data_IF_982369915637
#
_entry.id   IF_982369915637
#
_cell.length_a   1.000
_cell.length_b   1.000
_cell.length_c   1.000
_cell.angle_alpha   90.00
_cell.angle_beta   90.00
_cell.angle_gamma   90.00
#
_symmetry.space_group_name_H-M   'P 1'
#
loop_
_entity.id
_entity.type
_entity.pdbx_description
1 polymer ?
#
# COMPACT_ATOMS: atom_id res chain seq x y z
N UNK A 1 -7.62 -8.86 21.57
CA UNK A 1 -6.98 -9.32 20.44
C UNK A 1 -7.78 -9.03 18.91
N UNK A 2 -6.76 -8.34 18.20
CA UNK A 2 -7.16 -7.66 16.51
C UNK A 2 -6.81 -9.10 15.62
N UNK A 3 -7.84 -9.41 15.27
CA UNK A 3 -8.26 -10.69 13.97
C UNK A 3 -7.83 -10.00 13.06
N UNK A 4 -6.30 -10.43 12.81
CA UNK A 4 -5.90 -10.38 11.60
C UNK A 4 -6.68 -11.44 10.06
N UNK A 5 -7.35 -10.13 9.20
CA UNK A 5 -7.97 -10.94 8.58
C UNK A 5 -7.00 -11.42 7.45
N UNK A 6 -6.29 -12.12 7.19
CA UNK A 6 -5.48 -12.95 6.15
C UNK A 6 -5.66 -14.12 5.23
N UNK A 7 -5.71 -14.28 4.17
CA UNK A 7 -6.18 -15.55 3.78
C UNK A 7 -5.48 -15.58 2.50
N UNK A 8 -6.00 -16.41 1.40
CA UNK A 8 -5.54 -16.82 0.18
C UNK A 8 -6.68 -16.47 -0.53
N UNK A 9 -6.71 -15.85 -1.78
CA UNK A 9 -7.49 -14.72 -2.42
C UNK A 9 -7.68 -16.02 -3.77
N UNK A 10 -9.45 -16.64 -3.97
CA UNK A 10 -9.33 -17.76 -5.14
C UNK A 10 -10.15 -16.85 -6.07
N UNK A 11 -8.93 -16.57 -7.56
CA UNK A 11 -8.88 -15.96 -8.81
C UNK A 11 -10.70 -16.57 -9.10
N UNK A 12 -10.99 -15.94 -10.23
CA UNK A 12 -12.31 -16.79 -10.63
C UNK A 12 -11.66 -16.38 -12.28
N UNK A 13 -10.91 -15.72 -13.12
CA UNK A 13 -9.83 -14.97 -13.67
C UNK A 13 -8.99 -14.97 -14.21
N UNK A 14 -8.38 -16.15 -13.93
CA UNK A 14 -6.92 -15.99 -13.50
C UNK A 14 -5.72 -15.43 -14.75
N UNK A 15 -6.24 -15.97 -15.62
CA UNK A 15 -5.55 -14.64 -17.22
C UNK A 15 -5.75 -13.33 -17.04
N UNK A 16 -6.48 -12.91 -16.14
CA UNK A 16 -6.24 -11.43 -15.79
C UNK A 16 -4.82 -11.07 -14.98
N UNK A 17 -4.66 -11.68 -14.32
CA UNK A 17 -3.50 -12.20 -13.22
C UNK A 17 -2.19 -12.10 -13.66
N UNK A 18 -0.94 -11.11 -13.94
CA UNK A 18 0.22 -11.01 -13.93
C UNK A 18 0.93 -11.27 -12.57
N UNK A 19 1.22 -12.60 -12.98
CA UNK A 19 2.20 -12.78 -11.29
C UNK A 19 1.53 -14.63 -11.10
N UNK A 20 2.07 -14.84 -9.87
CA UNK A 20 1.63 -16.40 -9.78
C UNK A 20 0.21 -16.22 -9.22
N UNK A 21 -0.94 -16.64 -9.83
CA UNK A 21 -2.57 -16.76 -9.45
C UNK A 21 -2.88 -17.79 -8.24
N UNK A 22 -1.69 -18.38 -7.93
CA UNK A 22 -1.98 -19.60 -7.28
C UNK A 22 -1.45 -19.24 -5.60
N UNK A 23 -0.44 -17.79 -5.60
CA UNK A 23 -0.65 -17.39 -4.32
C UNK A 23 -0.75 -15.78 -4.08
N UNK A 24 -1.88 -15.66 -3.98
CA UNK A 24 -2.76 -14.32 -4.07
C UNK A 24 -2.95 -14.10 -2.83
N UNK A 25 -2.72 -13.67 -1.49
CA UNK A 25 -2.58 -13.14 -0.23
C UNK A 25 -3.22 -11.84 -0.23
N UNK A 26 -4.02 -11.80 0.43
CA UNK A 26 -4.92 -10.87 1.12
C UNK A 26 -4.23 -10.37 2.58
N UNK A 27 -4.39 -9.35 3.40
CA UNK A 27 -3.93 -9.00 4.76
C UNK A 27 -4.87 -8.16 5.19
N UNK A 28 -6.03 -7.63 4.60
CA UNK A 28 -6.80 -6.78 5.09
C UNK A 28 -8.55 -7.37 4.28
N UNK A 29 -9.29 -6.97 5.04
CA UNK A 29 -10.62 -6.93 4.20
C UNK A 29 -10.53 -5.50 2.93
N UNK A 30 -10.22 -4.64 3.06
CA UNK A 30 -10.00 -3.96 2.21
C UNK A 30 -9.67 -4.40 0.84
N UNK A 31 -8.12 -4.64 1.20
CA UNK A 31 -7.18 -5.81 0.58
C UNK A 31 -8.21 -6.56 -0.72
N UNK A 32 -8.83 -7.55 0.12
CA UNK A 32 -9.80 -8.40 -0.05
C UNK A 32 -11.17 -7.76 -1.56
N UNK A 33 -11.67 -6.86 -0.51
CA UNK A 33 -12.55 -6.28 -1.83
C UNK A 33 -11.99 -5.53 -3.15
N UNK A 34 -11.00 -5.21 -2.81
CA UNK A 34 -10.35 -4.71 -4.12
C UNK A 34 -9.70 -5.79 -4.92
N UNK A 35 -9.10 -6.81 -4.72
CA UNK A 35 -8.99 -8.21 -5.22
C UNK A 35 -10.04 -8.73 -6.31
N UNK A 36 -11.09 -8.42 -5.27
CA UNK A 36 -12.66 -8.94 -6.22
C UNK A 36 -12.85 -8.23 -6.69
N UNK A 37 -12.52 -6.66 -6.72
CA UNK A 37 -13.60 -5.69 -7.84
C UNK A 37 -12.53 -6.08 -9.05
N UNK A 38 -10.63 -5.91 -8.98
CA UNK A 38 -9.99 -6.17 -9.74
C UNK A 38 -10.39 -7.66 -11.09
N UNK A 39 -10.75 -8.05 -10.12
CA UNK A 39 -11.14 -9.86 -10.93
C UNK A 39 -12.43 -9.51 -11.43
N UNK A 40 -13.42 -8.99 -11.19
CA UNK A 40 -14.60 -8.95 -11.70
C UNK A 40 -14.76 -7.90 -12.66
N UNK A 41 -13.96 -6.64 -12.64
CA UNK A 41 -14.45 -5.52 -13.27
C UNK A 41 -13.31 -5.40 -14.73
N UNK A 42 -14.86 -5.24 -15.22
CA UNK A 42 -14.07 -5.76 -16.99
C UNK A 42 -13.53 -4.69 -17.67
N UNK A 43 -13.47 -3.33 -16.55
CA UNK A 43 -12.36 -2.17 -17.04
C UNK A 43 -11.01 -2.37 -16.59
N UNK A 44 -10.85 -3.21 -15.87
CA UNK A 44 -9.28 -3.59 -15.14
C UNK A 44 -9.10 -5.12 -16.14
N UNK A 45 -7.95 -4.06 -17.33
CA UNK A 45 -7.48 -5.81 -18.30
C UNK A 45 -6.44 -6.58 -17.36
N UNK A 46 -5.87 -6.21 -16.73
CA UNK A 46 -4.85 -7.04 -16.05
C UNK A 46 -5.06 -6.50 -14.99
N UNK A 47 -4.19 -7.58 -13.46
CA UNK A 47 -3.41 -6.63 -12.07
C UNK A 47 -2.66 -7.63 -11.39
N UNK A 48 -1.73 -7.53 -10.09
CA UNK A 48 -0.72 -7.85 -9.75
C UNK A 48 -0.99 -7.13 -8.29
N UNK A 49 -0.83 -8.16 -7.14
CA UNK A 49 -0.41 -8.03 -6.08
C UNK A 49 0.82 -8.50 -5.72
N UNK A 50 1.09 -7.08 -5.48
CA UNK A 50 3.29 -7.31 -4.23
C UNK A 50 3.66 -7.60 -5.11
N UNK A 51 3.64 -8.05 -6.77
CA UNK A 51 4.72 -8.71 -7.71
C UNK A 51 5.90 -7.77 -7.74
N UNK A 52 5.94 -6.13 -7.68
CA UNK A 52 6.80 -5.25 -8.11
C UNK A 52 7.36 -4.27 -6.89
N UNK A 53 8.59 -4.54 -6.95
CA UNK A 53 9.38 -3.97 -5.82
C UNK A 53 10.14 -2.18 -6.83
N UNK A 54 10.09 -1.56 -5.78
CA UNK A 54 10.17 -0.23 -6.46
C UNK A 54 11.55 0.29 -5.73
N UNK A 55 12.66 0.84 -5.90
CA UNK A 55 13.93 1.14 -5.11
C UNK A 55 13.21 2.71 -4.60
N UNK A 56 13.70 2.52 -3.13
CA UNK A 56 13.78 4.27 -2.58
C UNK A 56 14.52 4.34 -1.68
N UNK A 57 15.03 5.85 -1.10
CA UNK A 57 16.00 6.51 -0.36
C UNK A 57 14.95 6.23 1.60
N UNK A 58 14.68 5.67 2.29
CA UNK A 58 13.99 6.29 3.26
C UNK A 58 14.98 7.48 4.15
N UNK A 59 14.01 8.36 4.36
CA UNK A 59 14.38 9.39 5.24
C UNK A 59 14.84 9.59 6.26
N UNK A 60 14.62 8.29 6.99
CA UNK A 60 15.16 7.61 8.57
C UNK A 60 15.95 7.73 8.35
N UNK A 61 16.77 6.71 8.07
CA UNK A 61 18.32 6.06 7.80
C UNK A 61 18.68 6.25 6.39
N UNK A 62 18.92 7.36 5.36
CA UNK A 62 18.87 7.45 4.84
C UNK A 62 19.70 6.27 3.25
N UNK A 63 19.30 5.19 4.08
CA UNK A 63 19.25 3.98 3.16
C UNK A 63 18.68 3.39 1.78
N UNK A 64 18.93 2.87 0.83
CA UNK A 64 18.09 2.04 0.01
C UNK A 64 17.40 1.12 0.53
N UNK A 65 15.96 1.22 -0.03
CA UNK A 65 15.02 0.35 0.89
C UNK A 65 14.13 -0.58 -0.66
N UNK A 66 13.19 -1.27 -0.83
CA UNK A 66 12.33 -1.45 -1.62
C UNK A 66 10.76 -1.16 -1.19
N UNK A 67 9.96 -0.95 -1.89
CA UNK A 67 8.74 -0.51 -1.75
C UNK A 67 7.35 -1.41 -2.80
N UNK A 68 6.71 -2.32 -1.91
CA UNK A 68 6.14 -3.16 -2.79
C UNK A 68 5.04 -2.18 -2.46
N UNK A 69 4.14 -1.98 -3.60
CA UNK A 69 2.98 -1.53 -4.21
C UNK A 69 2.05 -2.77 -3.73
N UNK A 70 1.18 -2.25 -3.49
CA UNK A 70 -0.21 -3.33 -3.09
C UNK A 70 -0.94 -3.93 -4.23
N UNK A 71 -0.61 -2.72 -5.44
CA UNK A 71 -1.81 -3.61 -6.54
C UNK A 71 -0.94 -2.99 -7.78
N UNK A 72 -0.80 -3.19 -8.82
CA UNK A 72 -0.67 -2.95 -10.44
C UNK A 72 -2.00 -3.55 -11.02
N UNK A 73 -2.59 -2.11 -11.38
CA UNK A 73 -3.75 -2.24 -12.19
C UNK A 73 -3.51 -2.15 -14.17
N UNK A 74 -4.33 -2.68 -14.54
CA UNK A 74 -4.20 -2.13 -16.31
C UNK A 74 -5.40 -2.09 -16.66
N UNK A 75 -5.24 -0.46 -17.13
CA UNK A 75 -6.68 -0.48 -17.36
C UNK A 75 -6.40 0.42 -18.85
N UNK A 76 -7.17 0.51 -20.06
CA UNK A 76 -7.57 1.19 -20.96
C UNK A 76 -6.42 2.46 -21.31
N UNK A 77 -6.30 3.30 -20.29
CA UNK A 77 -5.77 4.61 -19.89
C UNK A 77 -4.51 4.22 -19.52
N UNK A 78 -3.82 2.62 -19.15
CA UNK A 78 -2.20 2.54 -18.70
C UNK A 78 -2.31 2.08 -17.44
N UNK A 79 -1.17 1.62 -16.97
CA UNK A 79 -1.07 1.06 -16.22
C UNK A 79 -0.89 2.13 -14.57
N UNK A 80 -1.43 1.76 -13.63
CA UNK A 80 -1.84 2.28 -12.53
C UNK A 80 -1.14 1.45 -11.09
N UNK A 81 -0.49 2.36 -10.45
CA UNK A 81 -0.07 1.63 -9.21
C UNK A 81 -1.36 2.13 -8.16
N UNK A 82 -1.53 0.87 -7.10
CA UNK A 82 -2.86 1.14 -6.14
C UNK A 82 -2.17 0.95 -4.84
N UNK A 83 -2.47 1.47 -3.69
CA UNK A 83 -2.28 1.37 -2.35
C UNK A 83 -3.49 1.44 -1.42
N UNK A 84 -3.84 0.42 -0.91
CA UNK A 84 -4.90 0.26 -0.24
C UNK A 84 -4.55 0.77 0.95
N UNK A 85 -4.98 1.92 1.89
CA UNK A 85 -4.31 2.42 3.15
C UNK A 85 -6.25 3.03 4.06
N UNK A 86 -5.87 3.00 5.26
CA UNK A 86 -6.91 3.20 5.84
C UNK A 86 -6.85 5.33 5.61
N UNK A 87 -8.14 5.68 5.70
CA UNK A 87 -7.84 7.02 4.94
C UNK A 87 -6.99 8.19 6.36
N UNK A 88 -6.64 7.79 7.50
CA UNK A 88 -6.19 8.18 8.46
C UNK A 88 -4.49 8.56 7.97
N UNK A 89 -4.25 7.44 7.43
CA UNK A 89 -2.78 7.05 6.84
C UNK A 89 -2.21 8.22 5.18
N UNK A 90 -3.15 8.13 5.00
CA UNK A 90 -2.97 9.01 3.48
C UNK A 90 -2.75 10.92 4.10
N UNK A 91 -3.51 10.75 5.26
CA UNK A 91 -3.00 12.74 5.80
C UNK A 91 -1.66 13.00 6.51
N UNK A 92 -1.29 13.86 6.53
CA UNK A 92 -0.15 14.36 7.30
C UNK A 92 -0.87 14.12 8.73
N UNK A 93 0.40 13.95 9.64
CA UNK A 93 -0.31 13.97 11.24
C UNK A 93 -0.67 15.44 11.88
N UNK A 94 -1.92 15.73 12.32
CA UNK A 94 -1.87 16.97 12.97
C UNK A 94 -0.63 17.55 13.68
N UNK A 95 -0.56 18.54 13.52
CA UNK A 95 0.36 19.45 14.52
C UNK A 95 0.04 19.53 15.65
N UNK A 96 0.45 19.17 16.96
CA UNK A 96 0.20 18.93 18.33
C UNK A 96 1.27 20.07 19.04
N UNK A 97 1.13 20.56 19.98
CA UNK A 97 1.33 21.69 21.03
C UNK A 97 2.40 20.42 21.72
N UNK A 98 3.96 20.51 21.44
CA UNK A 98 4.60 19.21 22.15
C UNK A 98 4.77 19.49 23.84
N UNK A 99 4.96 20.69 23.85
CA UNK A 99 4.97 20.49 25.49
C UNK A 99 3.93 20.52 26.50
N UNK A 100 2.49 19.93 25.58
CA UNK A 100 1.27 19.68 26.64
C UNK A 100 1.29 18.42 26.69
N UNK A 101 1.95 17.66 26.07
CA UNK A 101 2.06 16.03 25.62
C UNK A 101 2.60 15.49 26.70
N UNK A 102 1.63 14.07 27.08
CA UNK A 102 2.50 13.21 27.68
C UNK A 102 3.66 12.52 27.08
N UNK A 103 4.62 12.37 27.45
CA UNK A 103 5.66 11.46 26.53
C UNK A 103 5.52 10.20 25.93
N UNK A 104 3.99 9.41 26.37
CA UNK A 104 3.83 8.11 25.64
C UNK A 104 2.56 9.27 24.10
N UNK A 105 2.05 10.51 24.45
CA UNK A 105 1.75 11.14 23.47
C UNK A 105 2.65 11.71 22.33
N UNK A 106 4.16 12.22 23.04
CA UNK A 106 5.21 12.75 21.94
C UNK A 106 5.44 11.72 20.88
N UNK A 107 5.60 10.11 21.90
CA UNK A 107 5.90 9.35 20.95
C UNK A 107 5.01 8.58 19.87
N UNK A 108 3.60 8.65 20.26
CA UNK A 108 3.28 8.29 19.30
C UNK A 108 2.74 9.48 17.94
N UNK A 109 3.01 10.57 18.36
CA UNK A 109 3.06 11.72 17.22
C UNK A 109 4.61 11.93 16.43
N UNK A 110 5.75 11.17 16.75
CA UNK A 110 6.60 11.01 16.44
C UNK A 110 7.13 10.32 15.51
N UNK A 111 6.22 8.69 15.69
CA UNK A 111 5.63 7.53 15.17
C UNK A 111 4.82 7.63 13.91
N UNK A 112 4.33 8.85 14.01
CA UNK A 112 3.13 9.37 13.10
C UNK A 112 3.73 9.96 12.08
N UNK A 113 4.51 10.81 12.24
CA UNK A 113 5.18 11.80 11.41
C UNK A 113 5.92 11.11 10.43
N UNK A 114 7.56 10.06 11.29
CA UNK A 114 7.95 8.96 10.61
C UNK A 114 7.64 8.13 9.77
N UNK A 115 6.07 7.42 9.98
CA UNK A 115 5.33 6.64 8.96
C UNK A 115 5.03 7.64 7.34
N UNK A 116 4.70 8.81 8.19
CA UNK A 116 4.40 9.67 6.97
C UNK A 116 5.72 9.91 5.91
N UNK A 117 6.45 10.29 6.57
CA UNK A 117 8.12 10.96 6.02
C UNK A 117 8.18 9.31 4.83
N UNK A 118 8.41 8.56 5.83
CA UNK A 118 8.08 6.82 4.69
C UNK A 118 7.77 6.76 3.51
N UNK A 119 5.98 7.27 4.08
CA UNK A 119 5.12 6.60 2.68
C UNK A 119 5.46 7.95 1.40
N UNK A 120 5.41 9.08 2.05
CA UNK A 120 5.65 10.36 0.94
C UNK A 120 7.12 9.78 -0.17
N UNK A 121 8.24 9.20 0.57
CA UNK A 121 9.37 9.13 -0.30
C UNK A 121 9.08 7.43 -1.24
N UNK A 122 7.89 6.61 -0.51
CA UNK A 122 7.22 5.74 -1.79
C UNK A 122 6.58 6.27 -2.30
N UNK A 123 5.76 6.82 -2.34
CA UNK A 123 5.01 7.64 -3.30
C UNK A 123 5.62 8.17 -4.49
N UNK A 124 6.61 9.22 -3.80
CA UNK A 124 7.51 9.73 -4.76
C UNK A 124 8.11 8.72 -6.03
N UNK A 125 8.83 7.86 -5.13
CA UNK A 125 9.61 6.78 -6.05
C UNK A 125 8.66 5.99 -7.19
N UNK A 126 7.26 5.55 -6.49
CA UNK A 126 6.56 4.97 -7.51
C UNK A 126 5.82 6.06 -8.78
N UNK A 127 5.79 7.32 -8.44
CA UNK A 127 5.67 8.43 -9.86
C UNK A 127 6.71 8.35 -10.57
N UNK A 128 7.92 8.38 -10.71
CA UNK A 128 8.97 7.81 -11.47
C UNK A 128 8.53 6.58 -12.16
N UNK A 129 8.71 5.58 -11.51
CA UNK A 129 8.26 4.55 -12.40
C UNK A 129 6.66 4.42 -13.39
N UNK A 130 5.70 5.18 -12.92
CA UNK A 130 4.41 5.15 -13.27
C UNK A 130 4.62 5.78 -14.78
#
# INVERSE_FOLDING_TARGET
>A
MRRRYKGNFKIKNPQKYKGNPTNIIYRSLMELRFMKHCDSNDKILKWSSEEIAIPYISPIDNKRHRYFPDFLIQTKKGWTLVEVKPSIETKPPKKLIIEKLTLKKKRRYNKAVRTWLVNEAKWEAAKKVC
#
